data_IF_582376888116
#
_entry.id   IF_582376888116
#
_cell.length_a   1.000
_cell.length_b   1.000
_cell.length_c   1.000
_cell.angle_alpha   90.00
_cell.angle_beta   90.00
_cell.angle_gamma   90.00
#
_symmetry.space_group_name_H-M   'P 1'
#
loop_
_entity.id
_entity.type
_entity.pdbx_description
1 polymer ?
#
# COMPACT_ATOMS: atom_id res chain seq x y z
N UNK A 1 -13.20 27.76 -55.62
CA UNK A 1 -12.11 28.11 -54.91
C UNK A 1 -13.06 28.44 -53.40
N UNK A 2 -13.52 29.47 -53.00
CA UNK A 2 -14.40 29.76 -51.62
C UNK A 2 -15.35 28.30 -51.07
N UNK A 3 -16.08 27.59 -51.60
CA UNK A 3 -16.61 26.38 -51.26
C UNK A 3 -15.59 25.47 -50.54
N UNK A 4 -14.36 25.26 -51.21
CA UNK A 4 -13.87 24.21 -50.92
C UNK A 4 -13.06 24.45 -49.91
N UNK A 5 -12.69 26.03 -49.45
CA UNK A 5 -11.80 26.63 -48.06
C UNK A 5 -12.81 26.35 -47.01
N UNK A 6 -14.36 26.94 -47.44
CA UNK A 6 -15.66 26.25 -45.75
C UNK A 6 -15.87 24.91 -45.69
N UNK A 7 -15.43 23.84 -46.53
CA UNK A 7 -15.34 22.33 -46.32
C UNK A 7 -14.07 22.01 -45.41
N UNK A 8 -12.90 22.60 -45.81
CA UNK A 8 -11.60 22.21 -44.98
C UNK A 8 -11.62 22.86 -43.81
N UNK A 9 -12.19 24.06 -43.38
CA UNK A 9 -12.20 24.57 -41.95
C UNK A 9 -13.52 24.19 -41.23
N UNK A 10 -14.47 23.39 -42.01
CA UNK A 10 -15.52 22.89 -40.86
C UNK A 10 -15.02 20.77 -40.46
N UNK A 11 -14.31 21.08 -41.31
CA UNK A 11 -13.68 19.46 -41.21
C UNK A 11 -12.08 19.79 -39.93
N UNK A 12 -11.51 20.84 -40.17
CA UNK A 12 -10.76 20.97 -38.90
C UNK A 12 -11.61 21.23 -37.91
N UNK A 13 -12.64 21.85 -37.49
CA UNK A 13 -13.01 22.02 -36.17
C UNK A 13 -13.31 21.02 -35.67
N UNK A 14 -14.30 20.01 -36.54
CA UNK A 14 -14.48 18.98 -35.97
C UNK A 14 -13.57 17.09 -35.25
N UNK A 15 -12.29 17.84 -35.92
CA UNK A 15 -11.52 17.15 -35.46
C UNK A 15 -10.84 17.43 -34.15
N UNK A 16 -11.08 18.63 -33.62
CA UNK A 16 -10.61 19.65 -32.85
C UNK A 16 -11.48 19.56 -31.79
N UNK A 17 -13.17 18.99 -31.77
CA UNK A 17 -14.02 18.38 -31.08
C UNK A 17 -13.91 16.78 -30.29
N UNK A 18 -13.51 15.93 -31.32
CA UNK A 18 -13.34 14.54 -31.44
C UNK A 18 -12.07 14.32 -30.23
N UNK A 19 -11.05 14.76 -29.49
CA UNK A 19 -10.07 14.97 -29.12
C UNK A 19 -10.18 15.01 -27.44
N UNK A 20 -11.62 15.48 -26.42
CA UNK A 20 -12.13 15.18 -25.49
C UNK A 20 -12.57 14.14 -24.88
N UNK A 21 -12.09 13.24 -25.10
CA UNK A 21 -12.57 11.72 -23.87
C UNK A 21 -12.95 12.29 -23.28
N UNK A 22 -13.72 11.01 -21.78
CA UNK A 22 -13.60 11.66 -20.83
C UNK A 22 -12.59 11.42 -20.02
N UNK A 23 -11.96 12.30 -19.26
CA UNK A 23 -10.89 12.14 -18.50
C UNK A 23 -11.35 11.42 -17.66
N UNK A 24 -11.37 9.93 -17.33
CA UNK A 24 -12.10 9.22 -16.56
C UNK A 24 -10.85 10.00 -15.07
N UNK A 25 -11.38 10.07 -13.77
CA UNK A 25 -10.76 10.71 -12.93
C UNK A 25 -9.57 9.28 -12.58
N UNK A 26 -8.88 9.24 -12.33
CA UNK A 26 -7.95 8.74 -12.26
C UNK A 26 -8.11 8.06 -10.53
N UNK A 27 -8.82 7.24 -10.12
CA UNK A 27 -8.83 7.06 -8.86
C UNK A 27 -8.01 6.84 -8.26
N UNK A 28 -7.57 6.66 -6.64
CA UNK A 28 -6.99 6.24 -6.02
C UNK A 28 -8.15 4.78 -5.42
N UNK A 29 -7.60 3.81 -5.52
CA UNK A 29 -8.14 2.58 -4.87
C UNK A 29 -8.24 2.38 -3.07
N UNK A 30 -9.16 2.23 -2.47
CA UNK A 30 -8.48 2.22 -1.03
C UNK A 30 -9.09 0.64 -0.31
N UNK A 31 -8.57 -0.39 -0.05
CA UNK A 31 -9.14 -1.54 0.19
C UNK A 31 -8.70 -1.93 1.65
N UNK A 32 -9.59 -2.38 2.47
CA UNK A 32 -9.55 -2.78 3.92
C UNK A 32 -8.93 -4.07 3.71
N UNK A 33 -8.15 -4.53 4.89
CA UNK A 33 -7.75 -5.95 5.29
C UNK A 33 -8.09 -6.66 6.41
N UNK A 34 -9.70 -5.84 6.46
CA UNK A 34 -10.04 -6.28 7.97
C UNK A 34 -9.90 -7.74 8.31
N UNK A 35 -10.29 -8.10 9.86
CA UNK A 35 -10.02 -9.52 10.53
C UNK A 35 -11.16 -9.89 9.49
N UNK A 36 -12.44 -9.61 9.54
CA UNK A 36 -13.80 -10.25 8.90
C UNK A 36 -14.38 -9.28 7.78
N UNK A 37 -14.94 -9.64 6.88
CA UNK A 37 -15.56 -9.60 5.80
C UNK A 37 -16.63 -8.71 5.83
N UNK A 38 -16.55 -7.43 5.18
CA UNK A 38 -17.89 -6.31 5.24
C UNK A 38 -17.79 -5.49 6.77
N UNK A 39 -16.89 -5.98 7.81
CA UNK A 39 -17.09 -5.74 9.08
C UNK A 39 -15.71 -4.32 9.35
N UNK A 40 -15.86 -3.39 10.29
CA UNK A 40 -14.73 -3.30 10.41
C UNK A 40 -14.64 -3.90 12.07
N UNK A 41 -13.56 -4.18 12.57
CA UNK A 41 -13.33 -4.95 13.67
C UNK A 41 -12.19 -4.39 14.62
N UNK A 42 -12.17 -5.37 16.00
CA UNK A 42 -11.10 -4.94 16.66
C UNK A 42 -10.10 -4.86 15.66
N UNK A 43 -9.39 -4.06 15.98
CA UNK A 43 -7.51 -4.13 15.55
C UNK A 43 -7.35 -4.11 14.11
N UNK A 44 -8.48 -3.61 12.89
CA UNK A 44 -8.74 -3.82 11.85
C UNK A 44 -7.97 -2.43 11.76
N UNK A 45 -7.09 -2.28 10.70
CA UNK A 45 -6.31 -1.05 10.04
C UNK A 45 -5.10 -1.42 9.03
N UNK A 46 -5.37 -2.61 8.71
CA UNK A 46 -4.49 -2.97 7.50
C UNK A 46 -5.50 -2.39 6.51
N UNK A 47 -4.59 -1.68 5.24
CA UNK A 47 -5.30 -0.72 4.01
C UNK A 47 -4.32 -0.90 3.06
N UNK A 48 -4.75 -1.46 1.27
CA UNK A 48 -3.73 -1.15 0.60
C UNK A 48 -4.40 -0.10 -0.08
N UNK A 49 -3.82 0.96 -0.79
CA UNK A 49 -3.73 2.02 -1.46
C UNK A 49 -2.91 1.28 -3.09
N UNK A 50 -4.15 1.44 -3.97
CA UNK A 50 -3.77 1.54 -5.29
C UNK A 50 -3.75 2.67 -6.27
N UNK A 51 -2.89 3.05 -6.92
CA UNK A 51 -2.88 4.37 -7.64
C UNK A 51 -3.23 3.58 -8.66
N UNK A 52 -3.71 4.35 -9.88
CA UNK A 52 -3.72 4.69 -11.19
C UNK A 52 -2.99 3.65 -12.09
N UNK A 53 -1.69 4.03 -11.79
CA UNK A 53 -0.56 3.14 -12.82
C UNK A 53 -0.27 2.19 -11.80
N UNK A 54 -0.91 1.48 -11.19
CA UNK A 54 -0.98 0.04 -10.55
C UNK A 54 0.40 -0.17 -9.38
N UNK A 55 1.01 0.92 -8.87
CA UNK A 55 1.85 1.34 -7.49
C UNK A 55 0.59 0.64 -6.59
N UNK A 56 0.94 -0.48 -5.51
CA UNK A 56 0.08 -0.78 -4.38
C UNK A 56 0.91 -0.92 -3.82
N UNK A 57 0.47 0.11 -2.32
CA UNK A 57 0.96 0.31 -1.04
C UNK A 57 0.02 -0.45 0.06
N UNK A 58 0.90 -1.44 1.02
CA UNK A 58 0.03 -1.51 2.43
C UNK A 58 0.31 -1.10 3.17
N UNK A 59 -1.04 -0.59 3.77
CA UNK A 59 -0.47 0.45 5.58
C UNK A 59 -0.81 -0.51 6.26
N UNK A 60 0.34 -0.83 7.44
CA UNK A 60 -0.05 -1.56 8.47
C UNK A 60 -0.25 -2.73 7.79
N UNK A 61 0.42 -3.86 8.15
CA UNK A 61 0.19 -4.84 7.88
C UNK A 61 -0.52 -5.61 8.92
N UNK A 62 -0.25 -5.22 10.04
CA UNK A 62 -0.91 -5.53 11.62
C UNK A 62 -1.25 -6.99 11.47
N UNK A 63 -2.30 -7.07 12.68
CA UNK A 63 -2.69 -8.44 12.91
C UNK A 63 -4.14 -9.10 11.78
N UNK A 64 -3.87 -8.50 10.90
CA UNK A 64 -5.23 -8.74 10.02
C UNK A 64 -5.16 -8.90 8.56
N UNK A 65 -3.94 -8.69 8.56
CA UNK A 65 -2.94 -9.73 7.18
C UNK A 65 -2.51 -10.91 7.72
N UNK A 66 -3.44 -11.82 6.69
CA UNK A 66 -2.62 -13.50 7.24
C UNK A 66 -1.51 -13.72 6.53
N UNK A 67 -0.77 -13.14 6.95
CA UNK A 67 1.07 -13.62 6.46
C UNK A 67 1.38 -12.16 5.00
N UNK A 68 2.34 -13.69 4.59
CA UNK A 68 2.85 -12.90 3.32
C UNK A 68 2.12 -13.92 2.00
N UNK A 69 1.39 -14.65 2.08
CA UNK A 69 0.72 -15.60 1.17
C UNK A 69 -0.48 -15.08 1.52
N UNK A 70 -1.16 -14.63 2.41
CA UNK A 70 -2.42 -13.26 1.97
C UNK A 70 -3.20 -13.27 0.76
N UNK A 71 -4.29 -13.83 -0.09
CA UNK A 71 -4.74 -13.72 -1.37
C UNK A 71 -4.99 -12.60 -1.70
N UNK A 72 -5.46 -11.41 -0.41
CA UNK A 72 -5.72 -10.35 -0.76
C UNK A 72 -5.11 -9.27 -0.98
N UNK A 73 -3.53 -9.62 -0.65
CA UNK A 73 -2.38 -8.80 -0.62
C UNK A 73 -1.72 -8.52 -2.40
N UNK A 74 -1.88 -9.35 -3.14
CA UNK A 74 -1.44 -9.33 -4.59
C UNK A 74 -0.35 -9.02 -4.61
N UNK A 75 0.11 -8.05 -5.89
CA UNK A 75 1.20 -7.35 -5.80
C UNK A 75 1.33 -6.12 -4.82
N UNK A 76 2.77 -5.45 -3.59
CA UNK A 76 2.67 -4.87 -3.12
C UNK A 76 4.13 -4.00 -3.62
N UNK A 77 4.25 -2.94 -3.88
CA UNK A 77 5.23 -2.32 -4.17
C UNK A 77 6.21 -1.93 -2.69
N UNK A 78 5.18 -1.30 -1.77
CA UNK A 78 5.49 -0.75 -0.72
C UNK A 78 4.83 -1.20 0.33
N UNK A 79 5.29 -1.40 1.75
CA UNK A 79 4.69 -1.56 3.14
C UNK A 79 5.08 -0.12 3.53
N UNK A 80 4.28 0.66 3.93
CA UNK A 80 4.52 1.60 4.91
C UNK A 80 3.72 1.60 5.91
N UNK A 81 4.93 1.53 7.48
CA UNK A 81 4.80 1.64 9.05
C UNK A 81 4.97 2.61 9.43
N UNK A 82 3.26 2.66 9.97
CA UNK A 82 3.11 4.29 10.86
C UNK A 82 4.40 4.30 12.59
N UNK A 83 3.76 3.18 13.07
CA UNK A 83 4.58 2.91 14.09
C UNK A 83 4.87 1.18 14.51
N UNK A 84 5.33 0.61 16.10
CA UNK A 84 5.79 -0.32 16.12
C UNK A 84 4.88 -1.63 17.42
N UNK A 85 3.63 -0.63 17.51
CA UNK A 85 2.59 -1.53 18.10
C UNK A 85 2.46 -2.95 17.38
N UNK A 86 2.42 -3.83 17.99
CA UNK A 86 2.29 -5.48 17.59
C UNK A 86 0.77 -5.35 16.74
N UNK A 87 -0.32 -4.69 16.92
CA UNK A 87 -1.31 -4.48 16.09
C UNK A 87 -0.72 -3.63 14.61
N UNK A 88 -0.24 -2.67 14.51
CA UNK A 88 0.38 -2.57 13.36
C UNK A 88 1.60 -2.88 12.32
N UNK A 89 2.70 -3.49 13.48
CA UNK A 89 3.70 -4.10 13.10
C UNK A 89 3.91 -5.57 12.49
N UNK A 90 2.73 -6.11 13.57
CA UNK A 90 2.15 -7.75 13.20
C UNK A 90 3.07 -8.46 14.22
N UNK A 91 3.09 -8.29 15.44
CA UNK A 91 3.30 -8.89 16.91
C UNK A 91 2.89 -10.40 16.33
N UNK A 92 1.72 -11.05 16.13
CA UNK A 92 1.28 -12.39 15.35
C UNK A 92 -0.14 -11.66 14.29
N UNK A 93 -0.63 -12.43 13.58
CA UNK A 93 -1.88 -12.30 12.82
C UNK A 93 -2.85 -13.27 12.96
N UNK A 94 -3.96 -13.21 11.97
CA UNK A 94 -4.88 -14.37 11.85
C UNK A 94 -4.17 -15.38 10.72
N UNK A 95 -4.89 -16.43 10.97
CA UNK A 95 -5.19 -17.58 10.24
C UNK A 95 -5.89 -17.56 8.90
N UNK A 96 -6.35 -16.47 9.11
CA UNK A 96 -7.28 -16.61 7.55
C UNK A 96 -8.48 -15.26 8.19
N UNK A 97 -9.09 -15.05 7.59
CA UNK A 97 -10.57 -13.98 7.40
C UNK A 97 -11.59 -14.79 8.22
N UNK A 98 -12.32 -13.88 9.34
CA UNK A 98 -14.07 -14.12 9.63
C UNK A 98 -13.30 -15.29 10.80
N UNK A 99 -12.41 -15.34 11.38
CA UNK A 99 -12.06 -16.22 12.59
C UNK A 99 -12.32 -15.37 14.10
N UNK A 100 -12.92 -16.31 14.78
CA UNK A 100 -13.12 -15.40 16.14
C UNK A 100 -14.39 -15.03 15.73
N UNK A 101 -14.79 -13.49 16.73
CA UNK A 101 -16.26 -12.53 16.74
C UNK A 101 -15.33 -11.11 15.82
N UNK A 102 -16.14 -10.16 15.53
CA UNK A 102 -15.42 -9.25 15.23
C UNK A 102 -15.15 -7.95 16.64
N UNK A 103 -16.02 -8.39 17.41
CA UNK A 103 -14.90 -7.65 18.65
C UNK A 103 -14.19 -8.49 19.27
N UNK A 104 -13.81 -9.52 18.97
CA UNK A 104 -12.81 -11.05 19.63
C UNK A 104 -12.00 -11.10 18.37
N UNK A 105 -11.53 -11.13 17.30
CA UNK A 105 -10.85 -11.61 15.82
C UNK A 105 -9.61 -12.83 16.79
N UNK A 106 -9.55 -13.55 16.13
CA UNK A 106 -8.57 -14.63 16.36
C UNK A 106 -7.24 -14.39 15.38
N UNK A 107 -6.39 -14.27 16.25
CA UNK A 107 -4.93 -13.94 16.04
C UNK A 107 -3.81 -15.39 16.35
N UNK A 108 -3.95 -16.28 15.76
CA UNK A 108 -3.51 -17.37 15.87
C UNK A 108 -1.98 -17.59 15.55
N UNK A 109 -1.67 -16.98 14.81
CA UNK A 109 -0.25 -16.84 14.17
C UNK A 109 0.66 -16.16 14.43
N UNK A 110 1.49 -16.61 15.34
CA UNK A 110 2.41 -15.90 16.16
C UNK A 110 3.60 -15.60 15.14
N UNK A 111 4.16 -13.86 14.83
CA UNK A 111 4.88 -13.28 13.93
C UNK A 111 6.36 -12.96 14.49
N UNK A 112 6.83 -12.66 15.70
CA UNK A 112 7.68 -12.85 16.53
C UNK A 112 8.73 -14.13 16.23
N UNK A 113 9.97 -13.80 16.30
CA UNK A 113 10.56 -12.51 16.75
C UNK A 113 10.59 -11.74 15.24
N UNK A 114 10.29 -11.78 14.25
CA UNK A 114 10.07 -10.69 13.18
C UNK A 114 8.74 -10.34 13.15
N UNK A 115 8.43 -10.21 12.21
CA UNK A 115 7.01 -9.01 12.24
C UNK A 115 6.12 -9.53 11.18
N UNK A 116 5.09 -9.19 10.76
CA UNK A 116 4.18 -9.46 9.73
C UNK A 116 4.60 -8.71 8.82
N UNK A 117 4.67 -7.22 9.00
CA UNK A 117 5.55 -6.31 7.90
C UNK A 117 6.57 -6.64 7.76
N UNK A 118 7.46 -7.37 8.43
CA UNK A 118 8.90 -7.66 8.05
C UNK A 118 8.33 -9.26 6.99
N UNK A 119 8.27 -9.83 7.50
CA UNK A 119 7.63 -11.14 6.36
C UNK A 119 7.26 -10.54 5.47
N UNK A 120 6.02 -10.07 4.87
CA UNK A 120 5.62 -9.47 4.07
C UNK A 120 6.84 -8.75 3.01
N UNK A 121 7.36 -7.97 3.56
CA UNK A 121 8.94 -6.76 2.55
C UNK A 121 9.53 -7.66 2.47
N UNK A 122 10.07 -9.18 3.21
CA UNK A 122 10.80 -9.92 2.91
C UNK A 122 10.39 -11.19 1.50
N UNK A 123 8.71 -11.41 1.74
CA UNK A 123 8.58 -12.48 0.83
C UNK A 123 8.40 -11.65 -0.57
N UNK A 124 7.48 -9.80 -0.55
CA UNK A 124 7.30 -9.55 -1.81
C UNK A 124 8.47 -8.73 -2.19
N UNK A 125 9.63 -8.35 -1.83
CA UNK A 125 10.64 -7.53 -2.38
C UNK A 125 10.09 -6.10 -1.90
N UNK A 126 9.50 -6.36 -1.42
CA UNK A 126 8.38 -4.51 -1.23
C UNK A 126 9.90 -3.44 -0.68
N UNK A 127 9.34 -1.93 -1.01
CA UNK A 127 9.91 -0.94 -0.12
C UNK A 127 9.46 -1.07 1.06
N UNK A 128 10.32 -1.06 2.40
CA UNK A 128 9.76 -0.88 3.78
C UNK A 128 9.73 0.58 4.06
N UNK A 129 8.67 1.85 3.96
CA UNK A 129 8.79 2.86 4.15
C UNK A 129 8.46 3.16 5.82
N UNK A 130 9.45 4.02 6.59
CA UNK A 130 9.06 3.85 7.84
C UNK A 130 9.78 5.46 8.53
N UNK A 131 9.55 5.87 9.12
CA UNK A 131 9.86 6.83 9.68
C UNK A 131 11.34 6.85 11.37
N UNK A 132 11.73 8.03 11.39
CA UNK A 132 12.82 8.18 12.37
C UNK A 132 13.23 6.53 12.79
N UNK A 133 14.22 6.33 14.08
CA UNK A 133 14.95 5.22 14.49
C UNK A 133 14.33 3.69 14.05
N UNK A 134 13.22 3.54 13.18
CA UNK A 134 13.06 2.48 13.02
C UNK A 134 13.30 2.47 11.60
N UNK A 135 14.28 3.23 10.47
CA UNK A 135 14.60 3.02 9.94
C UNK A 135 16.12 1.85 10.00
N UNK A 136 17.03 2.54 10.78
CA UNK A 136 18.09 1.88 11.41
C UNK A 136 17.92 0.41 11.89
N UNK A 137 16.91 0.33 12.65
CA UNK A 137 16.13 -1.03 13.34
C UNK A 137 15.96 -2.22 12.19
N UNK A 138 15.34 -1.75 10.82
CA UNK A 138 14.71 -2.14 10.15
C UNK A 138 15.25 -2.98 9.30
N UNK A 139 16.57 -1.51 8.58
CA UNK A 139 17.84 -2.04 7.99
C UNK A 139 18.29 -3.62 8.14
N UNK A 140 18.91 -3.36 9.63
CA UNK A 140 19.80 -4.24 10.40
C UNK A 140 18.76 -5.93 10.67
N UNK A 141 17.63 -5.43 10.99
CA UNK A 141 16.41 -6.76 10.67
C UNK A 141 16.43 -7.75 9.72
N UNK A 142 16.19 -6.35 8.49
CA UNK A 142 16.08 -7.18 7.36
C UNK A 142 17.09 -7.73 6.46
N UNK A 143 18.28 -7.21 7.08
CA UNK A 143 20.28 -8.00 6.81
C UNK A 143 20.14 -9.01 7.48
N UNK A 144 19.85 -9.07 8.67
CA UNK A 144 20.05 -10.25 9.57
C UNK A 144 18.89 -11.33 9.40
N UNK A 145 18.01 -11.31 8.30
CA UNK A 145 16.88 -12.58 7.94
C UNK A 145 17.75 -12.41 5.85
N UNK A 146 19.22 -11.87 6.02
CA UNK A 146 19.31 -12.23 4.61
C UNK A 146 18.86 -11.68 3.68
N UNK A 147 18.07 -10.65 3.75
CA UNK A 147 17.58 -9.43 2.74
C UNK A 147 18.48 -7.97 2.65
N UNK A 148 17.78 -7.60 1.51
CA UNK A 148 18.88 -5.98 0.47
C UNK A 148 18.03 -4.92 1.88
N UNK A 149 19.06 -4.48 3.30
CA UNK A 149 19.14 -3.57 3.84
C UNK A 149 18.62 -2.53 2.93
N UNK A 150 18.48 -2.04 1.69
CA UNK A 150 17.99 -0.76 0.97
C UNK A 150 16.79 -1.36 0.67
N UNK A 151 15.87 -1.99 0.88
CA UNK A 151 14.54 -2.14 0.85
C UNK A 151 14.07 -1.17 1.78
N UNK A 152 14.95 -1.12 3.02
CA UNK A 152 14.06 0.13 4.12
C UNK A 152 14.54 1.53 3.80
N UNK A 153 13.43 2.11 3.58
CA UNK A 153 13.62 3.44 3.23
C UNK A 153 13.10 4.41 4.11
N UNK A 154 13.73 5.34 4.92
CA UNK A 154 13.27 6.23 6.21
C UNK A 154 12.63 7.57 5.12
N UNK A 155 11.46 7.75 5.74
CA UNK A 155 10.76 9.01 5.30
C UNK A 155 11.48 9.89 6.62
N UNK A 156 11.46 11.33 6.48
CA UNK A 156 12.02 11.97 7.28
C UNK A 156 11.16 13.09 7.25
N UNK A 157 10.66 13.63 8.47
CA UNK A 157 9.76 14.99 8.77
C UNK A 157 10.33 16.11 7.30
N UNK A 158 9.24 16.76 7.04
CA UNK A 158 9.76 17.47 5.83
C UNK A 158 10.23 16.45 4.25
N UNK A 159 10.00 16.10 4.36
CA UNK A 159 10.82 15.01 3.24
C UNK A 159 10.02 14.22 2.66
N UNK A 160 10.18 13.53 1.43
CA UNK A 160 9.09 12.44 0.44
C UNK A 160 10.08 11.25 0.21
N UNK A 161 9.60 10.18 -0.04
CA UNK A 161 10.12 9.27 -0.41
C UNK A 161 8.77 8.28 -1.82
N UNK A 162 9.32 8.36 -2.97
CA UNK A 162 8.24 8.16 -4.66
C UNK A 162 8.17 6.43 -4.64
N UNK A 163 7.44 6.11 -4.84
CA UNK A 163 6.70 4.45 -4.89
C UNK A 163 5.95 4.41 -6.05
N UNK A 164 6.25 4.73 -7.44
CA UNK A 164 5.55 4.42 -8.90
C UNK A 164 5.36 6.38 -8.95
N UNK A 165 3.77 6.30 -8.62
CA UNK A 165 2.58 7.32 -8.95
C UNK A 165 2.96 8.17 -7.46
N UNK A 166 3.25 7.25 -6.48
CA UNK A 166 2.88 7.89 -5.15
C UNK A 166 4.03 8.55 -4.08
N UNK A 167 3.70 9.56 -3.80
CA UNK A 167 4.35 10.38 -2.99
C UNK A 167 4.07 10.11 -1.89
N UNK A 168 5.12 10.24 -0.60
CA UNK A 168 4.96 9.10 0.70
C UNK A 168 5.59 11.06 1.83
N UNK A 169 4.75 11.46 2.33
CA UNK A 169 5.69 11.98 3.28
C UNK A 169 5.24 11.78 4.88
N UNK A 170 6.34 12.25 5.76
CA UNK A 170 5.57 11.76 7.41
C UNK A 170 5.23 12.81 8.26
N UNK A 171 4.92 13.38 8.78
CA UNK A 171 4.58 14.39 9.67
C UNK A 171 4.51 14.26 11.38
N UNK A 172 5.11 14.64 11.84
CA UNK A 172 4.85 14.68 13.70
C UNK A 172 3.41 13.88 14.08
N UNK A 173 3.10 12.68 14.45
CA UNK A 173 2.15 12.35 15.07
C UNK A 173 2.18 12.64 16.82
#
# INVERSE_FOLDING_TARGET
MRSITMILTALAVAMIGAAAGPAGAANVKVTPLGSHDGEFCRLDRALIFEDPDGTRILYDAGRTVSGPDDPRLGKVDAVLLSHVHGDHLGDRHIAGVNAGACGAPEFAVAAAPNSNSVNIVMAKQAKFLVGGEMASFFSQKIKSLGGDPKLVQLVRFGAMRKVGGVSVASVPA
#
